data_IF_835804611840
#
_entry.id   IF_835804611840
#
_cell.length_a   1.000
_cell.length_b   1.000
_cell.length_c   1.000
_cell.angle_alpha   90.00
_cell.angle_beta   90.00
_cell.angle_gamma   90.00
#
_symmetry.space_group_name_H-M   'P 1'
#
loop_
_entity.id
_entity.type
_entity.pdbx_description
1 polymer ?
#
# COMPACT_ATOMS: atom_id res chain seq x y z
N UNK A 1 0.64 -17.89 5.88
CA UNK A 1 0.96 -16.32 6.72
C UNK A 1 1.21 -15.35 5.51
N UNK A 2 0.45 -14.29 5.94
CA UNK A 2 0.17 -13.00 5.24
C UNK A 2 1.02 -12.42 6.01
N UNK A 3 1.81 -11.33 4.96
CA UNK A 3 2.34 -10.61 4.80
C UNK A 3 2.22 -9.24 5.37
N UNK A 4 3.21 -7.92 6.18
CA UNK A 4 2.43 -6.92 6.44
C UNK A 4 3.56 -6.05 6.12
N UNK A 5 3.06 -5.02 5.35
CA UNK A 5 3.59 -3.60 4.67
C UNK A 5 3.94 -2.67 5.38
N UNK A 6 4.46 -1.90 6.20
CA UNK A 6 4.23 -1.06 6.95
C UNK A 6 4.55 -0.20 6.27
N UNK A 7 3.59 0.85 5.98
CA UNK A 7 3.92 2.00 5.35
C UNK A 7 4.78 3.59 6.65
N UNK A 8 5.80 3.90 5.90
CA UNK A 8 6.45 5.07 7.19
C UNK A 8 6.15 6.61 6.21
N UNK A 9 5.25 6.70 5.66
CA UNK A 9 5.02 7.99 4.65
C UNK A 9 5.08 9.38 6.10
N UNK A 10 4.42 8.88 6.85
CA UNK A 10 3.97 9.90 8.22
C UNK A 10 5.10 10.16 9.39
N UNK A 11 6.44 9.05 9.04
CA UNK A 11 7.66 9.64 9.89
C UNK A 11 8.06 10.79 8.94
N UNK A 12 8.11 10.39 7.57
CA UNK A 12 8.35 11.76 6.85
C UNK A 12 7.89 12.92 7.16
N UNK A 13 6.51 13.02 7.11
CA UNK A 13 5.68 13.97 7.09
C UNK A 13 6.21 14.74 8.62
N UNK A 14 6.28 14.02 9.57
CA UNK A 14 6.48 14.59 10.98
C UNK A 14 7.86 15.14 10.75
N UNK A 15 9.19 14.34 9.98
CA UNK A 15 10.47 15.04 9.57
C UNK A 15 10.34 16.59 9.07
N UNK A 16 9.51 16.17 7.92
CA UNK A 16 8.98 17.52 7.30
C UNK A 16 8.61 19.11 7.88
N UNK A 17 7.81 18.25 8.38
CA UNK A 17 6.93 19.52 9.82
C UNK A 17 7.89 20.49 10.29
N UNK A 18 8.81 19.89 10.78
CA UNK A 18 10.16 20.40 11.75
C UNK A 18 11.05 21.44 10.58
N UNK A 19 11.15 20.47 9.41
CA UNK A 19 12.15 20.86 8.62
C UNK A 19 13.85 20.49 8.63
N UNK A 20 13.45 19.63 9.59
CA UNK A 20 14.92 18.96 10.26
C UNK A 20 15.20 17.80 9.69
N UNK A 21 16.57 16.96 10.02
CA UNK A 21 16.48 15.33 9.75
C UNK A 21 16.24 14.27 10.59
N UNK A 22 15.37 14.29 11.64
CA UNK A 22 14.77 13.66 12.59
C UNK A 22 13.33 14.23 12.03
N UNK A 23 12.32 12.48 12.78
CA UNK A 23 12.90 11.30 12.94
C UNK A 23 13.00 10.80 11.24
N UNK A 24 14.42 10.16 11.48
CA UNK A 24 15.35 9.35 9.99
C UNK A 24 14.18 8.47 9.86
N UNK A 25 14.06 8.50 8.97
CA UNK A 25 13.32 7.31 7.75
C UNK A 25 13.92 6.34 7.07
N UNK A 26 15.02 6.14 7.36
CA UNK A 26 15.93 4.79 7.05
C UNK A 26 15.92 3.93 8.28
N UNK A 27 16.27 4.97 9.56
CA UNK A 27 16.20 4.28 10.74
C UNK A 27 14.47 3.62 11.41
N UNK A 28 13.77 4.21 10.73
CA UNK A 28 12.25 3.40 10.95
C UNK A 28 11.86 2.41 10.08
N UNK A 29 12.33 3.01 8.74
CA UNK A 29 12.24 1.10 7.72
C UNK A 29 12.95 -0.08 8.51
N UNK A 30 14.18 0.49 8.81
CA UNK A 30 15.01 -0.90 9.38
C UNK A 30 14.79 -1.26 10.90
N UNK A 31 14.06 -0.46 11.84
CA UNK A 31 13.09 -0.49 12.62
C UNK A 31 12.30 -1.43 12.63
N UNK A 32 11.30 -1.15 11.50
CA UNK A 32 9.86 -1.71 11.19
C UNK A 32 10.48 -3.48 10.72
N UNK A 33 11.13 -3.39 9.74
CA UNK A 33 11.82 -4.98 9.44
C UNK A 33 11.94 -5.66 10.94
N UNK A 34 12.82 -5.05 11.62
CA UNK A 34 13.71 -5.80 12.79
C UNK A 34 12.88 -6.14 13.66
N UNK A 35 11.55 -5.45 13.94
CA UNK A 35 9.63 -5.42 14.71
C UNK A 35 8.99 -6.53 14.14
N UNK A 36 9.16 -7.23 12.57
CA UNK A 36 8.48 -8.08 11.93
C UNK A 36 7.51 -8.19 10.84
N UNK A 37 8.02 -6.64 10.20
CA UNK A 37 6.99 -6.22 8.82
C UNK A 37 7.92 -7.00 7.99
N UNK A 38 7.08 -7.28 6.88
CA UNK A 38 7.61 -7.94 5.82
C UNK A 38 8.24 -7.34 4.42
N UNK A 39 7.81 -6.12 4.47
CA UNK A 39 8.12 -5.06 3.44
C UNK A 39 7.97 -3.74 4.00
N UNK A 40 9.02 -2.67 3.43
CA UNK A 40 8.59 -1.78 3.80
C UNK A 40 7.47 -0.37 2.70
N UNK A 41 6.36 -0.01 2.95
CA UNK A 41 5.56 0.54 2.06
C UNK A 41 6.24 2.14 2.12
N UNK A 42 6.19 3.21 0.94
CA UNK A 42 6.49 3.98 0.74
C UNK A 42 5.76 4.88 -0.26
N UNK A 43 5.28 6.28 -0.04
CA UNK A 43 4.73 6.34 -1.34
C UNK A 43 5.30 7.78 -1.70
N UNK A 44 5.92 8.00 -2.53
CA UNK A 44 6.71 8.97 -3.75
C UNK A 44 5.75 10.06 -4.49
N UNK A 45 4.96 10.82 -3.64
CA UNK A 45 4.06 11.93 -4.65
C UNK A 45 4.71 12.60 -5.60
N UNK A 46 3.95 13.43 -6.46
CA UNK A 46 4.62 13.56 -7.14
C UNK A 46 4.88 15.65 -6.83
N UNK A 47 4.25 15.72 -5.45
CA UNK A 47 4.33 16.80 -4.76
C UNK A 47 5.51 16.81 -3.91
N UNK A 48 5.71 15.48 -3.30
CA UNK A 48 7.23 15.15 -2.40
C UNK A 48 6.65 15.86 -0.92
N UNK A 49 5.51 15.49 -0.57
CA UNK A 49 5.04 16.11 0.28
C UNK A 49 5.47 15.18 2.06
N UNK A 50 5.67 14.23 1.90
CA UNK A 50 6.22 13.47 2.74
C UNK A 50 7.93 12.60 2.00
N UNK A 51 7.57 11.57 1.72
CA UNK A 51 8.91 11.07 0.83
C UNK A 51 9.34 11.81 -0.47
N UNK A 52 10.58 12.11 0.38
CA UNK A 52 11.64 12.60 -0.82
C UNK A 52 12.30 11.97 -1.56
N UNK A 53 13.22 12.54 -2.74
CA UNK A 53 14.24 11.63 -3.29
C UNK A 53 15.37 10.57 -3.25
N UNK A 54 15.34 12.23 -2.13
CA UNK A 54 16.95 11.20 -1.36
C UNK A 54 16.59 10.27 -0.40
N UNK A 55 14.93 10.06 0.11
CA UNK A 55 14.96 8.88 0.88
C UNK A 55 15.06 7.55 -0.07
N UNK A 56 13.99 7.87 -1.09
CA UNK A 56 14.15 6.87 -2.04
C UNK A 56 15.36 6.11 -2.63
N UNK A 57 16.46 7.01 -3.33
CA UNK A 57 17.50 6.71 -3.77
C UNK A 57 18.35 6.15 -2.22
N UNK A 58 17.81 6.29 -0.86
CA UNK A 58 18.74 5.54 -0.14
C UNK A 58 17.90 4.36 0.13
N UNK A 59 16.55 3.77 0.40
CA UNK A 59 15.88 3.24 0.96
C UNK A 59 16.27 2.15 -0.34
N UNK A 60 16.17 2.43 -1.32
CA UNK A 60 16.23 1.56 -2.44
C UNK A 60 18.13 0.93 -2.66
N UNK A 61 18.99 1.58 -2.24
CA UNK A 61 20.13 0.93 -2.29
C UNK A 61 20.16 -0.18 -1.09
N UNK A 62 19.74 -0.15 -0.27
CA UNK A 62 19.49 -1.37 0.78
C UNK A 62 19.16 -2.56 0.28
N UNK A 63 19.64 -3.21 0.31
CA UNK A 63 19.15 -5.12 -0.57
C UNK A 63 18.60 -5.67 0.80
N UNK A 64 18.69 -5.74 1.68
CA UNK A 64 18.03 -6.04 2.75
C UNK A 64 16.38 -5.69 3.14
N UNK A 65 15.94 -4.45 2.38
CA UNK A 65 14.38 -3.60 2.38
C UNK A 65 13.87 -4.17 1.01
N UNK A 66 13.18 -5.04 1.55
CA UNK A 66 12.08 -4.70 0.34
C UNK A 66 10.95 -4.05 0.62
N UNK A 67 11.21 -2.77 -0.77
CA UNK A 67 10.57 -1.84 -0.98
C UNK A 67 9.31 -1.98 -1.87
N UNK A 68 8.48 -1.51 -1.05
CA UNK A 68 7.34 -1.44 -2.12
C UNK A 68 6.90 0.27 -2.27
N UNK A 69 7.23 0.87 -3.41
CA UNK A 69 6.82 2.24 -4.22
C UNK A 69 5.55 2.22 -4.55
N UNK A 70 4.88 3.29 -3.82
CA UNK A 70 3.40 3.82 -4.26
C UNK A 70 4.04 4.93 -5.27
N UNK A 71 3.08 4.96 -6.46
CA UNK A 71 3.35 5.84 -7.65
C UNK A 71 2.09 6.41 -8.17
N UNK A 72 2.14 7.53 -8.38
CA UNK A 72 1.07 7.95 -9.76
C UNK A 72 1.24 7.33 -10.82
N UNK A 73 0.29 7.21 -11.35
CA UNK A 73 0.11 6.70 -12.73
C UNK A 73 0.15 7.50 -13.83
N UNK A 74 1.49 7.05 -14.02
CA UNK A 74 2.46 8.67 -15.26
C UNK A 74 3.82 8.24 -15.68
N UNK A 75 4.13 8.56 -16.71
CA UNK A 75 5.58 8.28 -17.03
C UNK A 75 6.61 8.62 -16.45
N UNK A 76 6.74 9.92 -15.59
CA UNK A 76 7.71 10.44 -15.12
C UNK A 76 7.76 9.27 -14.05
N UNK A 77 6.62 9.22 -12.62
CA UNK A 77 7.17 8.13 -11.96
C UNK A 77 7.22 6.67 -12.00
N UNK A 78 6.58 6.60 -13.58
CA UNK A 78 7.25 5.16 -14.18
C UNK A 78 8.68 5.35 -14.31
N UNK A 79 9.76 6.21 -14.33
CA UNK A 79 10.63 6.33 -15.18
C UNK A 79 11.45 6.62 -13.78
N UNK A 80 10.90 6.89 -12.70
CA UNK A 80 11.75 6.54 -11.73
C UNK A 80 11.72 5.39 -10.70
N UNK A 81 10.37 4.90 -10.74
CA UNK A 81 10.68 3.13 -10.26
C UNK A 81 11.55 2.28 -11.13
N UNK A 82 11.47 2.61 -12.48
CA UNK A 82 12.94 1.83 -13.37
C UNK A 82 13.68 2.25 -12.86
N UNK A 83 14.25 3.13 -12.46
CA UNK A 83 15.77 3.68 -12.44
C UNK A 83 16.37 3.12 -10.74
N UNK A 84 15.41 2.94 -9.53
CA UNK A 84 15.52 2.70 -8.71
C UNK A 84 15.11 1.28 -8.06
N UNK A 85 14.74 0.65 -9.15
CA UNK A 85 14.17 -0.95 -9.73
C UNK A 85 13.46 -1.72 -7.83
N UNK A 86 12.71 -0.86 -7.38
CA UNK A 86 12.23 -1.07 -6.16
C UNK A 86 11.94 -2.91 -6.58
N UNK A 87 11.70 -3.73 -5.34
CA UNK A 87 11.08 -5.10 -4.99
C UNK A 87 9.80 -5.28 -5.66
N UNK A 88 8.60 -3.91 -5.12
CA UNK A 88 7.12 -3.86 -5.18
C UNK A 88 6.77 -2.56 -5.80
N UNK A 89 6.10 -2.39 -6.36
CA UNK A 89 5.61 -1.39 -7.01
C UNK A 89 3.94 -1.10 -6.93
N UNK A 90 2.96 -0.24 -6.27
CA UNK A 90 1.73 -0.13 -5.81
C UNK A 90 1.60 1.21 -7.08
N UNK A 91 0.43 1.33 -8.24
CA UNK A 91 -0.05 2.35 -8.76
C UNK A 91 -1.48 2.83 -8.15
N UNK A 92 -1.06 3.82 -7.74
CA UNK A 92 -2.05 4.61 -6.89
C UNK A 92 -2.85 5.66 -7.69
N UNK A 93 -4.20 6.01 -7.41
CA UNK A 93 -4.37 7.21 -7.78
C UNK A 93 -3.64 8.33 -6.96
N UNK A 94 -3.60 9.50 -7.69
CA UNK A 94 -3.00 10.74 -7.37
C UNK A 94 -3.42 12.06 -7.82
N UNK A 95 -4.35 13.06 -6.84
CA UNK A 95 -5.06 14.15 -6.90
C UNK A 95 -3.89 15.28 -5.60
N UNK A 96 -3.96 16.11 -6.50
CA UNK A 96 -2.94 17.76 -6.09
C UNK A 96 -3.60 18.25 -4.30
N UNK A 97 -5.09 17.78 -5.04
CA UNK A 97 -5.76 18.75 -3.42
C UNK A 97 -6.02 17.53 -2.57
N UNK A 98 -6.16 16.42 -2.81
CA UNK A 98 -6.58 15.36 -1.80
C UNK A 98 -5.28 15.33 -0.89
N UNK A 99 -5.88 15.34 0.54
CA UNK A 99 -4.62 15.08 1.71
C UNK A 99 -4.50 13.75 1.54
N UNK A 100 -5.40 12.84 1.19
CA UNK A 100 -5.15 11.63 1.33
C UNK A 100 -5.80 10.81 -0.66
N UNK A 101 -5.73 9.00 -0.20
CA UNK A 101 -6.52 8.87 -1.15
C UNK A 101 -7.75 8.24 -0.98
N UNK A 102 -9.14 8.98 -1.39
CA UNK A 102 -10.01 8.69 -1.22
C UNK A 102 -10.84 7.56 -2.04
N UNK A 103 -10.17 7.03 -3.15
CA UNK A 103 -11.01 5.72 -3.52
C UNK A 103 -9.68 5.33 -4.85
N UNK A 104 -10.15 4.39 -5.18
CA UNK A 104 -9.62 3.21 -6.00
C UNK A 104 -9.21 3.86 -7.36
N UNK A 105 -8.24 3.67 -8.17
CA UNK A 105 -7.80 3.96 -9.44
C UNK A 105 -8.80 3.29 -10.24
N UNK A 106 -9.06 4.66 -11.23
CA UNK A 106 -10.29 4.57 -12.38
C UNK A 106 -9.49 3.86 -13.52
N UNK A 107 -9.53 2.43 -13.79
CA UNK A 107 -8.89 1.52 -14.49
C UNK A 107 -9.37 1.74 -16.05
N UNK A 108 -10.62 2.52 -16.03
CA UNK A 108 -11.57 1.94 -17.42
C UNK A 108 -11.05 3.11 -17.89
N UNK A 109 -10.75 4.44 -17.68
CA UNK A 109 -10.42 5.50 -18.47
C UNK A 109 -8.80 5.26 -18.85
N UNK A 110 -7.98 4.79 -18.10
CA UNK A 110 -6.89 4.50 -18.11
C UNK A 110 -6.26 3.20 -18.59
N UNK A 111 -6.95 1.89 -18.67
CA UNK A 111 -6.61 0.73 -18.72
C UNK A 111 -5.55 0.89 -20.09
N UNK A 112 -5.69 0.77 -20.98
CA UNK A 112 -4.33 1.31 -22.21
C UNK A 112 -3.10 1.78 -21.65
N UNK A 113 -3.09 2.98 -20.75
CA UNK A 113 -2.30 3.66 -20.08
C UNK A 113 -1.38 2.68 -19.02
N UNK A 114 -2.30 2.46 -18.24
CA UNK A 114 -2.18 1.05 -16.92
C UNK A 114 -1.04 -0.18 -17.70
N UNK A 115 -1.68 -1.03 -18.51
CA UNK A 115 -1.00 -1.44 -19.20
C UNK A 115 -0.18 -1.57 -19.93
N UNK A 116 0.33 -0.42 -20.79
CA UNK A 116 2.01 0.38 -20.78
C UNK A 116 3.06 0.05 -19.61
N UNK A 117 2.28 0.71 -18.56
CA UNK A 117 3.06 0.69 -17.53
C UNK A 117 3.69 -0.29 -16.70
N UNK A 118 2.31 -0.92 -16.55
CA UNK A 118 2.67 -2.57 -16.44
C UNK A 118 3.36 -3.18 -16.97
N UNK A 119 3.85 -3.74 -17.97
CA UNK A 119 4.51 -4.34 -18.62
C UNK A 119 5.69 -4.33 -18.63
N UNK A 120 5.73 -2.56 -18.66
CA UNK A 120 7.47 -2.30 -18.09
C UNK A 120 7.93 -2.52 -16.94
N UNK A 121 7.27 -2.40 -16.24
CA UNK A 121 7.67 -3.10 -14.51
C UNK A 121 8.17 -4.30 -14.65
N UNK A 122 7.17 -5.27 -15.26
CA UNK A 122 6.96 -6.41 -15.02
C UNK A 122 8.15 -6.77 -16.34
N UNK A 123 8.63 -5.71 -17.52
CA UNK A 123 9.91 -6.52 -17.80
C UNK A 123 11.32 -6.41 -16.80
N UNK A 124 11.06 -5.92 -15.87
CA UNK A 124 11.93 -5.21 -15.24
C UNK A 124 11.95 -6.20 -14.10
N UNK A 125 11.15 -7.19 -13.91
CA UNK A 125 11.05 -7.87 -12.84
C UNK A 125 10.65 -7.01 -11.33
N UNK A 126 9.93 -6.29 -11.37
CA UNK A 126 8.88 -5.98 -10.70
C UNK A 126 7.58 -6.06 -9.91
N UNK A 127 7.37 -7.00 -9.21
CA UNK A 127 6.12 -7.13 -9.14
C UNK A 127 5.01 -5.93 -8.67
N UNK A 128 4.20 -5.74 -9.68
CA UNK A 128 3.35 -4.42 -10.05
C UNK A 128 1.56 -4.93 -9.27
N UNK A 129 0.95 -3.94 -8.23
CA UNK A 129 0.14 -4.06 -7.91
C UNK A 129 -0.86 -2.70 -8.06
N UNK A 130 -2.15 -2.75 -8.74
CA UNK A 130 -3.00 -1.53 -8.92
C UNK A 130 -4.05 -1.50 -7.47
N UNK A 131 -3.87 -0.19 -7.01
CA UNK A 131 -4.57 0.08 -6.05
C UNK A 131 -6.03 0.46 -6.41
N UNK A 132 -7.20 -0.39 -6.00
CA UNK A 132 -8.56 -0.46 -6.77
C UNK A 132 -9.45 -0.23 -5.83
N UNK A 133 -10.93 0.00 -5.73
CA UNK A 133 -12.06 0.07 -5.10
C UNK A 133 -12.50 -1.64 -5.58
N UNK A 134 -13.31 -1.95 -4.34
CA UNK A 134 -13.84 -3.72 -4.36
C UNK A 134 -14.71 -4.00 -5.36
N UNK A 135 -14.48 -4.47 -6.96
CA UNK A 135 -15.26 -4.22 -7.51
C UNK A 135 -14.94 -5.52 -8.92
N UNK A 136 -15.95 -6.38 -8.72
CA UNK A 136 -15.42 -7.22 -10.01
C UNK A 136 -15.15 -6.87 -11.10
N UNK A 137 -15.43 -5.52 -11.90
CA UNK A 137 -15.25 -5.00 -13.14
C UNK A 137 -13.47 -4.74 -13.16
N UNK A 138 -12.97 -4.09 -12.22
CA UNK A 138 -11.82 -3.60 -11.47
C UNK A 138 -10.60 -4.70 -11.62
N UNK A 139 -11.55 -5.94 -10.74
CA UNK A 139 -10.35 -7.15 -11.33
C UNK A 139 -10.57 -7.58 -12.34
N UNK A 140 -11.50 -7.50 -13.43
CA UNK A 140 -11.23 -7.52 -15.04
C UNK A 140 -10.54 -6.88 -15.54
N UNK A 141 -10.78 -6.01 -15.50
CA UNK A 141 -9.42 -4.83 -16.04
C UNK A 141 -8.36 -5.17 -15.75
N UNK A 142 -7.60 -5.44 -14.14
CA UNK A 142 -6.90 -6.11 -13.54
C UNK A 142 -6.08 -7.04 -14.23
N UNK A 143 -6.74 -7.91 -14.88
CA UNK A 143 -6.34 -9.14 -15.58
C UNK A 143 -6.25 -9.04 -17.18
N UNK A 144 -7.08 -7.75 -17.46
CA UNK A 144 -6.45 -7.38 -18.94
C UNK A 144 -5.08 -6.68 -19.19
N UNK A 145 -5.04 -5.91 -17.93
CA UNK A 145 -3.87 -5.57 -17.80
C UNK A 145 -2.45 -6.39 -17.94
N UNK A 146 -2.79 -7.50 -17.34
CA UNK A 146 -1.90 -7.98 -16.81
C UNK A 146 -1.07 -7.97 -15.13
N UNK A 147 -1.44 -7.48 -14.27
CA UNK A 147 -0.73 -6.93 -13.27
C UNK A 147 -1.08 -8.30 -12.48
N UNK A 148 -0.01 -8.88 -11.35
CA UNK A 148 0.33 -9.78 -10.33
C UNK A 148 -0.70 -9.63 -9.69
N UNK A 149 -1.23 -8.23 -8.75
CA UNK A 149 -1.45 -8.01 -8.10
C UNK A 149 -2.27 -7.28 -7.83
N UNK A 150 -3.67 -7.48 -7.23
CA UNK A 150 -4.29 -5.72 -7.13
C UNK A 150 -4.47 -5.48 -5.02
N UNK A 151 -4.57 -4.29 -5.07
CA UNK A 151 -4.32 -4.12 -3.39
C UNK A 151 -5.50 -3.72 -3.37
N UNK A 152 -6.62 -3.53 -2.45
CA UNK A 152 -8.17 -3.16 -2.51
C UNK A 152 -8.13 -1.89 -1.58
N UNK A 153 -8.78 -1.50 -2.01
CA UNK A 153 -9.31 0.28 -0.78
C UNK A 153 -10.24 -0.23 0.12
N UNK A 154 -9.76 0.09 1.52
CA UNK A 154 -10.42 -0.45 2.78
C UNK A 154 -10.67 0.70 3.47
N UNK A 155 -10.35 1.72 2.85
CA UNK A 155 -11.10 2.84 3.42
C UNK A 155 -12.69 3.41 3.70
N UNK A 156 -13.37 2.69 2.97
CA UNK A 156 -14.97 2.52 3.34
C UNK A 156 -15.67 1.81 4.39
N UNK A 157 -14.91 0.43 4.61
CA UNK A 157 -14.95 -0.59 5.61
C UNK A 157 -14.30 0.03 7.00
N UNK A 158 -13.22 0.48 6.90
CA UNK A 158 -13.13 1.12 8.14
C UNK A 158 -13.44 2.13 8.56
N UNK A 159 -13.83 3.32 7.87
CA UNK A 159 -14.89 4.13 8.44
C UNK A 159 -15.70 3.75 9.27
N UNK A 160 -16.75 2.77 8.17
CA UNK A 160 -17.73 2.21 9.41
C UNK A 160 -17.69 1.52 10.21
N UNK A 161 -16.45 0.86 10.28
CA UNK A 161 -16.06 -0.03 11.72
C UNK A 161 -15.74 0.81 12.82
N UNK A 162 -14.31 1.96 12.35
CA UNK A 162 -14.54 2.99 13.43
C UNK A 162 -15.80 4.04 14.38
N UNK A 163 -16.96 3.95 13.37
CA UNK A 163 -17.71 4.63 13.68
C UNK A 163 -19.06 3.54 14.19
N UNK A 164 -18.88 2.35 14.48
CA UNK A 164 -19.57 1.36 14.56
C UNK A 164 -20.89 1.42 14.15
N UNK A 165 -20.94 1.40 12.43
CA UNK A 165 -22.13 1.75 11.85
C UNK A 165 -21.91 0.09 11.06
N UNK A 166 -23.04 -0.49 10.43
CA UNK A 166 -23.34 -1.69 9.60
C UNK A 166 -22.31 -1.51 8.44
N UNK A 167 -21.80 -2.88 8.70
CA UNK A 167 -20.39 -3.09 7.25
C UNK A 167 -20.44 -3.97 6.81
N UNK A 168 -21.42 -5.27 7.01
CA UNK A 168 -21.92 -6.19 6.63
C UNK A 168 -21.82 -6.64 5.01
N UNK A 169 -22.69 -5.50 4.53
CA UNK A 169 -22.81 -5.21 2.73
C UNK A 169 -21.20 -4.86 2.47
N UNK A 170 -20.61 -4.08 2.75
CA UNK A 170 -19.23 -3.56 2.90
C UNK A 170 -17.97 -4.58 2.48
N UNK A 171 -17.83 -5.55 3.66
CA UNK A 171 -17.24 -7.16 3.92
C UNK A 171 -17.96 -8.13 2.70
N UNK A 172 -19.10 -8.32 2.63
CA UNK A 172 -19.44 -9.42 1.90
C UNK A 172 -18.91 -8.83 0.32
N UNK A 173 -19.33 -7.76 -0.15
CA UNK A 173 -18.46 -6.86 -1.45
C UNK A 173 -17.30 -6.66 -1.70
N UNK A 174 -16.05 -6.70 -0.43
CA UNK A 174 -14.50 -7.18 -0.18
C UNK A 174 -14.53 -8.82 -0.11
N UNK A 175 -15.28 -9.63 0.14
CA UNK A 175 -14.83 -11.14 -0.08
C UNK A 175 -15.43 -11.43 -0.81
N UNK A 176 -16.42 -11.19 -2.12
CA UNK A 176 -16.78 -11.65 -3.28
C UNK A 176 -15.69 -11.22 -4.17
N UNK A 177 -15.00 -9.89 -3.66
CA UNK A 177 -13.78 -9.08 -4.62
C UNK A 177 -12.45 -10.24 -4.88
N UNK A 178 -12.50 -10.24 -4.03
CA UNK A 178 -11.12 -11.23 -3.25
C UNK A 178 -11.06 -12.66 -3.91
N UNK A 179 -12.19 -13.04 -3.32
CA UNK A 179 -12.55 -14.73 -3.97
C UNK A 179 -12.73 -14.57 -5.70
N UNK A 180 -13.07 -13.48 -6.54
CA UNK A 180 -12.66 -13.59 -7.42
C UNK A 180 -11.47 -13.06 -8.44
N UNK A 181 -10.59 -12.24 -7.77
CA UNK A 181 -9.03 -11.74 -7.87
C UNK A 181 -8.75 -12.94 -7.96
N UNK A 182 -8.33 -14.14 -6.79
CA UNK A 182 -8.13 -14.92 -6.54
C UNK A 182 -8.18 -16.30 -7.54
N UNK A 183 -9.52 -16.37 -8.23
CA UNK A 183 -9.91 -17.69 -8.71
C UNK A 183 -9.48 -17.18 -9.87
N UNK A 184 -8.97 -15.65 -10.74
CA UNK A 184 -8.60 -15.37 -12.04
C UNK A 184 -6.72 -15.50 -11.13
N UNK A 185 -6.19 -16.09 -10.46
CA UNK A 185 -4.56 -16.36 -10.25
C UNK A 185 -4.44 -14.73 -10.13
N UNK A 186 -4.73 -13.49 -9.34
CA UNK A 186 -4.48 -12.40 -8.79
C UNK A 186 -4.13 -12.40 -7.71
N UNK A 187 -2.81 -12.11 -7.01
CA UNK A 187 -3.23 -12.12 -5.96
C UNK A 187 -4.06 -10.81 -4.77
N UNK A 188 -4.06 -10.93 -3.83
CA UNK A 188 -4.69 -9.84 -3.47
C UNK A 188 -4.57 -9.20 -2.09
N UNK A 189 -4.38 -7.99 -2.20
CA UNK A 189 -3.32 -6.97 -0.60
C UNK A 189 -5.14 -6.22 -0.76
N UNK A 190 -4.69 -5.39 0.97
CA UNK A 190 -5.42 -4.68 1.18
C UNK A 190 -4.85 -3.86 1.41
N UNK A 191 -5.20 -2.50 1.89
CA UNK A 191 -4.65 -1.17 2.00
C UNK A 191 -5.78 0.08 2.29
N UNK A 192 -5.45 1.32 3.50
CA UNK A 192 -5.67 2.20 3.55
C UNK A 192 -6.96 2.15 4.60
N UNK A 193 -6.78 3.08 5.89
CA UNK A 193 -7.73 3.32 6.35
C UNK A 193 -7.60 2.37 7.69
N UNK A 194 -7.19 1.50 7.48
CA UNK A 194 -7.18 0.01 8.72
C UNK A 194 -6.64 0.20 10.08
N UNK A 195 -7.34 -0.22 10.94
CA UNK A 195 -7.00 0.28 12.48
C UNK A 195 -6.92 -1.64 12.74
N UNK A 196 -6.77 -1.52 14.14
CA UNK A 196 -6.66 -3.23 14.55
C UNK A 196 -7.98 -3.95 14.48
N UNK A 197 -9.10 -3.40 14.68
CA UNK A 197 -10.30 -3.75 14.54
C UNK A 197 -11.03 -4.28 12.95
N UNK A 198 -10.45 -3.54 12.31
CA UNK A 198 -10.58 -3.81 10.69
C UNK A 198 -9.42 -4.47 10.20
N UNK A 199 -8.33 -4.53 10.51
CA UNK A 199 -7.49 -5.40 10.52
C UNK A 199 -8.10 -6.42 10.39
N UNK A 200 -8.23 -7.28 11.76
CA UNK A 200 -9.04 -8.48 12.51
C UNK A 200 -9.88 -8.87 12.31
N UNK A 201 -10.82 -7.90 11.18
CA UNK A 201 -11.67 -8.61 10.05
C UNK A 201 -11.81 -9.27 8.81
N UNK A 202 -10.77 -8.37 8.77
CA UNK A 202 -10.35 -8.88 6.73
C UNK A 202 -8.98 -9.80 7.25
N UNK A 203 -8.51 -9.92 8.40
CA UNK A 203 -7.20 -11.25 8.14
C UNK A 203 -7.92 -12.26 8.29
N UNK A 204 -9.38 -13.06 8.60
CA UNK A 204 -10.33 -13.93 8.56
C UNK A 204 -10.32 -14.44 6.97
N UNK A 205 -10.40 -13.34 5.94
CA UNK A 205 -10.24 -13.81 4.55
C UNK A 205 -9.02 -14.63 4.42
N UNK A 206 -8.69 -15.48 3.50
CA UNK A 206 -7.97 -16.42 3.62
C UNK A 206 -6.99 -16.21 2.35
N UNK A 207 -7.89 -15.61 1.62
CA UNK A 207 -7.51 -15.37 -0.02
C UNK A 207 -6.43 -14.21 0.21
N UNK A 208 -6.77 -13.04 1.07
CA UNK A 208 -5.59 -12.11 1.20
C UNK A 208 -4.60 -12.58 1.90
N UNK A 209 -3.49 -11.61 1.31
CA UNK A 209 -2.12 -12.40 1.08
C UNK A 209 -1.55 -11.18 1.88
N UNK A 210 -1.24 -9.75 1.84
CA UNK A 210 -0.89 -8.66 2.38
C UNK A 210 -1.59 -7.70 2.97
N UNK A 211 -1.39 -7.07 4.16
CA UNK A 211 -1.64 -5.85 5.08
C UNK A 211 -0.57 -4.54 4.41
N UNK A 212 -1.29 -3.26 4.08
CA UNK A 212 -0.35 -2.34 3.66
C UNK A 212 -1.06 -1.51 4.79
N UNK A 213 -0.66 -1.10 5.67
CA UNK A 213 -0.86 -0.49 6.73
C UNK A 213 0.15 1.07 7.47
N UNK A 214 -0.40 2.35 7.20
CA UNK A 214 0.89 3.21 7.37
C UNK A 214 -0.04 3.96 8.44
N UNK A 215 -0.94 5.18 8.62
CA UNK A 215 -1.39 6.33 9.22
C UNK A 215 -1.34 5.58 10.60
N UNK A 216 -2.22 4.72 10.69
CA UNK A 216 -2.58 3.98 12.18
C UNK A 216 -1.76 3.43 13.31
N UNK A 217 -0.31 2.61 11.91
CA UNK A 217 0.58 2.29 12.82
C UNK A 217 1.62 3.32 13.62
N UNK A 218 2.14 5.09 12.71
CA UNK A 218 2.81 5.51 13.27
C UNK A 218 2.17 6.52 14.41
N UNK A 219 0.40 6.61 14.19
CA UNK A 219 0.22 7.29 15.02
C UNK A 219 -0.47 6.92 16.84
N UNK A 220 -0.35 5.82 16.41
CA UNK A 220 -0.15 4.63 17.65
C UNK A 220 0.98 4.32 18.43
N UNK A 221 2.17 4.52 17.47
CA UNK A 221 3.44 5.00 17.82
C UNK A 221 3.91 5.70 19.01
N UNK A 222 3.26 6.68 18.69
CA UNK A 222 3.80 7.87 19.45
C UNK A 222 3.23 7.36 20.87
N UNK A 223 2.54 6.60 21.06
CA UNK A 223 1.89 6.70 22.45
C UNK A 223 2.43 5.10 23.14
N UNK A 224 2.53 4.29 22.21
CA UNK A 224 2.86 2.57 22.61
C UNK A 224 4.50 1.95 21.93
N UNK A 225 5.03 3.05 20.73
CA UNK A 225 6.30 2.54 20.41
C UNK A 225 6.08 1.84 19.62
N UNK A 226 6.73 2.07 18.25
CA UNK A 226 6.76 1.10 16.90
C UNK A 226 7.36 -0.02 17.24
N UNK A 227 7.68 -0.75 17.65
CA UNK A 227 7.97 -2.08 18.28
C UNK A 227 6.50 -2.62 18.50
N UNK A 228 6.08 -2.37 19.48
CA UNK A 228 4.75 -2.96 19.69
C UNK A 228 3.45 -2.86 18.85
N UNK A 229 2.94 -1.67 18.27
CA UNK A 229 2.33 -1.95 17.40
C UNK A 229 2.47 -2.78 15.99
N UNK A 230 3.70 -2.56 15.48
CA UNK A 230 4.05 -3.59 14.68
C UNK A 230 3.52 -5.19 15.11
N UNK A 231 4.23 -5.57 16.10
CA UNK A 231 4.13 -6.55 16.66
C UNK A 231 2.55 -7.09 16.94
N UNK A 232 1.67 -6.24 16.98
CA UNK A 232 0.51 -6.34 17.37
C UNK A 232 -0.37 -6.60 15.68
N UNK A 233 0.27 -5.96 14.84
CA UNK A 233 -0.63 -6.15 13.76
C UNK A 233 0.07 -7.53 13.28
N UNK A 234 1.53 -7.92 13.10
CA UNK A 234 1.74 -9.19 12.94
C UNK A 234 0.91 -10.33 13.21
N UNK A 235 1.17 -9.94 14.53
CA UNK A 235 0.02 -11.29 15.22
C UNK A 235 -1.46 -11.91 14.77
N UNK A 236 -2.15 -10.08 14.27
CA UNK A 236 -3.43 -9.97 14.03
C UNK A 236 -3.45 -10.22 12.13
N UNK A 237 -2.42 -10.13 11.60
CA UNK A 237 -2.44 -10.29 10.28
C UNK A 237 -2.10 -12.35 10.22
N UNK A 238 -1.49 -12.83 10.77
CA UNK A 238 -1.01 -14.08 11.33
C UNK A 238 -2.02 -15.13 11.93
#
# INVERSE_FOLDING_TARGET
>A
MKRLGVNIDHIATLRNARGENHPNVISAAKLAMNCGADLITIHLREDRRHIKDKDLKILSNIKSLPINLEIAANYKMLKIALNHKPKYVCIVPEKRNEITTEGGLNLEKKKNKLKKIVEKLNKKGIRTSLFVDPDFKNVKISKFINTRCIEIHTGKISRQIKKNKIFKKELNKIVKTVKYADSLGIEVHVGHGMDFKTARVLSRIKEIKEFNIGHFIIGESIFYGLKKIIKKFKKICN
#
